data_IF_935933276220
#
_entry.id   IF_935933276220
#
_cell.length_a   1.000
_cell.length_b   1.000
_cell.length_c   1.000
_cell.angle_alpha   90.00
_cell.angle_beta   90.00
_cell.angle_gamma   90.00
#
_symmetry.space_group_name_H-M   'P 1'
#
loop_
_entity.id
_entity.type
_entity.pdbx_description
1 polymer ?
#
# COMPACT_ATOMS: atom_id res chain seq x y z
N UNK A 1 -2.39 -1.46 10.85
CA UNK A 1 -1.27 -1.18 11.35
C UNK A 1 -1.00 0.17 11.86
N UNK A 2 -1.07 0.70 13.09
CA UNK A 2 -0.25 1.44 13.64
C UNK A 2 0.57 2.47 13.01
N UNK A 3 0.19 3.75 12.73
CA UNK A 3 1.20 4.78 12.49
C UNK A 3 1.08 6.68 13.08
N UNK A 4 1.70 7.15 13.12
CA UNK A 4 1.77 8.35 13.17
C UNK A 4 0.28 9.40 12.53
N UNK A 5 -0.85 8.91 11.94
CA UNK A 5 -1.74 9.25 10.97
C UNK A 5 -2.95 8.01 11.35
N UNK A 6 -3.03 7.33 11.95
CA UNK A 6 -3.47 6.33 12.70
C UNK A 6 -3.51 4.70 11.79
N UNK A 7 -4.47 4.25 11.94
CA UNK A 7 -4.54 2.71 11.11
C UNK A 7 -4.15 2.86 9.71
N UNK A 8 -2.97 2.47 9.02
CA UNK A 8 -2.57 2.06 7.95
C UNK A 8 -2.78 0.62 7.49
N UNK A 9 -3.59 0.61 6.21
CA UNK A 9 -3.96 -0.75 5.62
C UNK A 9 -3.21 -1.01 4.43
N UNK A 10 -2.73 -2.24 4.03
CA UNK A 10 -1.81 -2.49 3.40
C UNK A 10 -3.11 -3.64 2.37
N UNK A 11 -3.50 -3.22 0.70
CA UNK A 11 -4.36 -4.86 -0.20
C UNK A 11 -3.73 -5.08 -0.90
N UNK A 12 -3.09 -6.26 -1.14
CA UNK A 12 -2.58 -6.94 -1.49
C UNK A 12 -3.10 -8.47 -1.92
N UNK A 13 -2.41 -9.23 -2.89
CA UNK A 13 -3.27 -10.44 -3.32
C UNK A 13 -2.12 -11.20 -3.54
N UNK A 14 -1.99 -12.56 -3.10
CA UNK A 14 -0.84 -13.47 -3.18
C UNK A 14 -0.95 -14.12 -4.93
N UNK A 15 -0.03 -13.47 -5.43
CA UNK A 15 0.39 -14.15 -7.14
C UNK A 15 1.50 -15.13 -7.20
N UNK A 16 1.54 -15.51 -8.54
CA UNK A 16 3.12 -16.55 -8.48
C UNK A 16 4.01 -16.35 -8.76
N UNK A 17 4.26 -14.97 -8.47
CA UNK A 17 5.40 -14.46 -8.31
C UNK A 17 5.76 -13.75 -7.08
N UNK A 18 4.51 -13.76 -6.20
CA UNK A 18 4.84 -13.22 -5.09
C UNK A 18 3.49 -12.11 -4.53
N UNK A 19 3.35 -11.44 -3.19
CA UNK A 19 2.45 -10.56 -3.44
C UNK A 19 2.45 -9.56 -4.05
N UNK A 20 1.30 -9.31 -4.39
CA UNK A 20 1.49 -8.01 -5.15
C UNK A 20 0.64 -6.97 -4.44
N UNK A 21 0.82 -5.89 -4.22
CA UNK A 21 0.24 -4.71 -3.56
C UNK A 21 -0.38 -3.83 -4.56
N UNK A 22 -1.96 -3.87 -4.26
CA UNK A 22 -2.91 -3.27 -5.06
C UNK A 22 -3.09 -1.76 -4.44
N UNK A 23 -3.14 -1.34 -3.68
CA UNK A 23 -3.43 -0.25 -2.39
C UNK A 23 -2.75 -0.28 -1.18
N UNK A 24 -2.23 0.92 -1.09
CA UNK A 24 -1.94 1.72 0.37
C UNK A 24 -3.05 2.69 0.48
N UNK A 25 -3.68 1.87 1.78
CA UNK A 25 -4.92 3.37 2.39
C UNK A 25 -4.01 3.52 3.37
N UNK A 26 -3.65 5.32 3.60
CA UNK A 26 -3.48 5.95 4.70
C UNK A 26 -4.84 6.56 5.34
N UNK A 27 -4.64 6.30 6.54
CA UNK A 27 -5.91 6.79 7.50
C UNK A 27 -5.98 8.20 6.87
N UNK A 28 -7.31 8.08 6.51
CA UNK A 28 -7.69 9.48 6.27
C UNK A 28 -8.69 9.90 7.96
N UNK A 29 -9.00 11.06 8.12
CA UNK A 29 -10.46 11.34 9.23
C UNK A 29 -11.57 10.70 8.59
N UNK A 30 -11.54 9.47 7.78
CA UNK A 30 -12.58 8.09 7.09
C UNK A 30 -12.69 7.80 8.58
N UNK A 31 -14.21 7.67 9.07
CA UNK A 31 -14.31 6.74 10.41
C UNK A 31 -14.34 5.18 9.97
N UNK A 32 -14.04 4.36 10.63
CA UNK A 32 -14.40 2.67 10.90
C UNK A 32 -15.11 2.47 9.93
N UNK A 33 -15.67 3.10 9.79
CA UNK A 33 -17.17 2.26 8.80
C UNK A 33 -16.64 2.80 7.60
N UNK A 34 -16.26 3.57 6.59
CA UNK A 34 -15.33 3.92 5.65
C UNK A 34 -13.97 2.90 5.34
N UNK A 35 -13.32 2.52 6.16
CA UNK A 35 -11.97 1.65 5.94
C UNK A 35 -13.13 0.66 5.69
N UNK A 36 -13.78 0.10 6.21
CA UNK A 36 -14.83 -1.01 6.57
C UNK A 36 -15.30 -1.35 4.93
N UNK A 37 -15.83 -0.18 4.50
CA UNK A 37 -16.83 -0.16 3.07
C UNK A 37 -15.58 -0.46 1.91
N UNK A 38 -14.36 0.61 2.20
CA UNK A 38 -13.66 0.15 1.30
C UNK A 38 -12.95 -1.59 0.91
N UNK A 39 -12.75 -2.03 2.36
CA UNK A 39 -12.27 -3.55 2.71
C UNK A 39 -13.46 -4.51 1.96
N UNK A 40 -14.66 -4.20 1.98
CA UNK A 40 -15.66 -4.65 1.77
C UNK A 40 -15.73 -5.07 0.10
N UNK A 41 -15.74 -3.67 -0.87
CA UNK A 41 -15.69 -3.02 -1.87
C UNK A 41 -14.43 -3.93 -2.65
N UNK A 42 -13.06 -4.25 -1.89
CA UNK A 42 -12.33 -5.32 -2.48
C UNK A 42 -12.21 -6.59 -1.88
N UNK A 43 -13.49 -7.19 -1.41
CA UNK A 43 -13.60 -7.83 -1.07
C UNK A 43 -12.47 -9.07 -0.16
N UNK A 44 -11.99 -7.79 0.73
CA UNK A 44 -10.59 -8.04 1.29
C UNK A 44 -10.53 -9.16 3.00
N UNK A 45 -9.74 -9.39 2.87
CA UNK A 45 -9.88 -10.60 4.15
C UNK A 45 -8.75 -10.49 5.05
N UNK A 46 -8.43 -10.38 6.11
CA UNK A 46 -7.56 -10.10 6.84
C UNK A 46 -6.62 -11.18 6.51
N UNK A 47 -4.66 -11.25 6.41
CA UNK A 47 -3.61 -11.84 5.91
C UNK A 47 -2.48 -11.85 6.57
N UNK A 48 -1.68 -12.69 6.49
CA UNK A 48 -0.26 -12.25 6.71
C UNK A 48 0.30 -12.86 6.04
N UNK A 49 1.62 -11.81 5.51
CA UNK A 49 2.59 -12.25 4.27
C UNK A 49 3.60 -11.27 5.14
N UNK A 50 5.27 -12.26 5.52
CA UNK A 50 6.13 -11.56 6.17
C UNK A 50 6.72 -9.96 4.94
N UNK A 51 6.70 -10.47 3.74
CA UNK A 51 7.20 -9.79 2.95
C UNK A 51 6.02 -8.39 2.83
N UNK A 52 4.84 -8.18 3.03
CA UNK A 52 4.24 -6.83 3.38
C UNK A 52 4.28 -6.77 5.02
N UNK A 53 4.67 -7.44 5.58
CA UNK A 53 4.77 -7.10 6.95
C UNK A 53 6.33 -6.16 6.88
N UNK A 54 7.28 -6.09 6.33
CA UNK A 54 8.06 -5.79 5.92
C UNK A 54 8.27 -4.45 5.06
N UNK A 55 7.25 -4.44 4.01
CA UNK A 55 6.78 -3.20 3.47
C UNK A 55 6.10 -2.15 4.74
N UNK A 56 5.29 -2.97 5.39
CA UNK A 56 4.25 -2.46 6.19
C UNK A 56 5.14 -1.34 7.39
N UNK A 57 6.46 -2.08 7.87
CA UNK A 57 7.19 -1.71 8.80
C UNK A 57 8.08 -0.44 7.95
N UNK A 58 8.90 -0.04 7.40
CA UNK A 58 9.21 0.31 6.25
C UNK A 58 8.23 1.42 6.08
N UNK A 59 7.06 1.49 5.08
CA UNK A 59 5.97 2.85 5.72
C UNK A 59 6.08 3.40 6.99
N UNK A 60 6.15 2.59 7.85
CA UNK A 60 5.72 3.47 9.83
C UNK A 60 7.17 3.50 9.44
N UNK A 61 7.93 3.68 9.43
CA UNK A 61 9.15 4.34 9.32
C UNK A 61 9.31 5.98 8.79
N UNK A 62 9.21 5.65 7.51
CA UNK A 62 9.10 6.51 6.67
C UNK A 62 7.85 7.43 6.85
N UNK A 63 6.41 7.25 7.21
CA UNK A 63 5.82 8.38 7.91
C UNK A 63 6.02 8.87 9.28
N UNK A 64 7.41 8.29 10.11
CA UNK A 64 7.57 8.67 11.17
C UNK A 64 8.70 9.44 10.63
N UNK A 65 9.30 9.65 9.69
CA UNK A 65 9.88 10.89 9.35
C UNK A 65 11.24 10.35 8.69
N UNK A 66 11.76 9.06 8.66
CA UNK A 66 12.93 8.47 8.31
C UNK A 66 13.19 8.53 6.94
N UNK A 67 14.45 8.56 6.59
CA UNK A 67 14.87 8.64 5.26
C UNK A 67 14.57 6.93 4.62
N UNK A 68 13.71 6.17 4.14
CA UNK A 68 13.19 4.77 3.67
C UNK A 68 13.52 5.15 2.43
N UNK A 69 13.81 3.85 1.72
CA UNK A 69 14.00 3.74 0.35
C UNK A 69 12.69 2.60 -0.42
N UNK A 70 11.85 3.21 -1.28
CA UNK A 70 11.01 1.97 -1.63
C UNK A 70 11.28 1.29 -2.75
N UNK A 71 11.52 0.29 -3.31
CA UNK A 71 10.97 -0.47 -4.46
C UNK A 71 9.87 -0.31 -5.07
N UNK A 72 9.61 -0.90 -6.33
CA UNK A 72 8.31 -0.64 -7.03
C UNK A 72 7.65 -2.10 -7.33
N UNK A 73 9.30 -3.44 -6.67
CA UNK A 73 8.49 -4.47 -7.57
C UNK A 73 7.42 -5.37 -6.90
N UNK A 74 6.99 -5.07 -5.54
CA UNK A 74 5.75 -5.54 -5.73
C UNK A 74 4.36 -5.03 -5.42
N UNK A 75 4.78 -3.96 -6.68
CA UNK A 75 3.55 -2.81 -6.61
C UNK A 75 2.81 -3.65 -8.02
N UNK A 76 1.29 -3.48 -8.04
CA UNK A 76 0.11 -3.85 -9.49
C UNK A 76 0.20 -3.11 -9.89
N UNK A 77 1.32 -2.60 -10.98
CA UNK A 77 0.99 -1.21 -11.89
C UNK A 77 1.09 -1.73 -13.12
N UNK A 78 1.03 -2.86 -13.60
CA UNK A 78 0.03 -3.82 -14.89
C UNK A 78 -1.33 -3.30 -14.42
N UNK A 79 -2.05 -3.25 -13.57
CA UNK A 79 -3.50 -2.90 -13.01
C UNK A 79 -3.85 -1.27 -13.89
N UNK A 80 -2.64 -0.33 -13.68
CA UNK A 80 -2.82 0.92 -14.00
C UNK A 80 -2.81 1.31 -16.07
N UNK A 81 -3.83 1.56 -16.29
CA UNK A 81 -3.71 2.23 -17.53
C UNK A 81 -2.45 2.91 -17.92
N UNK A 82 -2.32 2.71 -19.37
CA UNK A 82 -0.88 3.30 -19.52
C UNK A 82 -0.34 5.03 -18.91
N UNK A 83 -1.49 5.82 -19.23
CA UNK A 83 -1.01 7.05 -18.67
C UNK A 83 -0.68 7.22 -17.36
N UNK A 84 -1.79 6.40 -16.33
CA UNK A 84 -1.59 6.41 -15.22
C UNK A 84 -0.05 5.66 -14.85
N UNK A 85 0.11 4.66 -15.36
CA UNK A 85 1.57 4.43 -15.31
C UNK A 85 2.62 4.59 -15.00
N UNK A 86 2.75 6.27 -16.60
CA UNK A 86 3.43 7.02 -16.80
C UNK A 86 3.60 8.11 -15.57
N UNK A 87 2.55 8.91 -15.12
CA UNK A 87 2.26 9.62 -13.92
C UNK A 87 3.28 8.83 -12.96
N UNK A 88 3.01 7.88 -12.61
CA UNK A 88 3.32 7.15 -11.18
C UNK A 88 4.90 6.93 -11.44
N UNK A 89 5.41 6.56 -12.74
CA UNK A 89 6.67 6.43 -12.71
C UNK A 89 7.69 7.48 -12.34
N UNK A 90 7.19 8.78 -13.31
CA UNK A 90 7.48 10.13 -13.22
C UNK A 90 7.56 10.55 -11.84
N UNK A 91 6.01 10.39 -11.01
CA UNK A 91 6.62 10.74 -9.24
C UNK A 91 7.49 10.03 -8.79
N UNK A 92 7.70 8.93 -8.64
CA UNK A 92 8.62 7.45 -8.24
C UNK A 92 9.87 8.61 -8.38
N UNK A 93 10.06 9.08 -9.70
CA UNK A 93 11.35 9.61 -9.86
C UNK A 93 11.39 11.16 -9.28
N UNK A 94 11.30 11.32 -8.44
CA UNK A 94 10.96 13.11 -7.54
C UNK A 94 11.87 12.77 -6.42
N UNK A 95 13.16 13.47 -6.54
CA UNK A 95 13.62 13.10 -5.18
C UNK A 95 13.25 13.17 -3.54
#
# INVERSE_FOLDING_TARGET
MPSPFGELTILWRQESGGPEVHRILLPKEASRAECASRLAFFNATPASCSAIADLGERIQRHLGGEAVQFDLDAMALGNCSGFQRKVLLADYGIP
#
